data_IF_678604101425
#
_entry.id   IF_678604101425
#
_cell.length_a   1.000
_cell.length_b   1.000
_cell.length_c   1.000
_cell.angle_alpha   90.00
_cell.angle_beta   90.00
_cell.angle_gamma   90.00
#
_symmetry.space_group_name_H-M   'P 1'
#
loop_
_entity.id
_entity.type
_entity.pdbx_description
1 polymer ?
#
# COMPACT_ATOMS: atom_id res chain seq x y z
N UNK A 1 -2.18 25.23 38.26
CA UNK A 1 -3.37 25.02 37.70
C UNK A 1 -3.29 23.98 36.62
N UNK A 2 -3.31 22.34 37.64
CA UNK A 2 -3.08 21.12 36.32
C UNK A 2 -4.47 20.73 36.11
N UNK A 3 -4.14 20.81 34.63
CA UNK A 3 -5.04 20.36 33.45
C UNK A 3 -5.23 19.00 33.38
N UNK A 4 -6.35 18.47 34.41
CA UNK A 4 -6.77 16.92 34.30
C UNK A 4 -6.92 16.95 32.47
N UNK A 5 -5.85 16.16 32.01
CA UNK A 5 -5.84 15.27 31.16
C UNK A 5 -7.41 14.45 31.13
N UNK A 6 -8.43 15.02 30.44
CA UNK A 6 -9.59 14.68 30.12
C UNK A 6 -9.44 12.49 29.13
N UNK A 7 -9.04 11.72 30.45
CA UNK A 7 -8.32 10.84 29.48
C UNK A 7 -9.87 10.04 28.65
N UNK A 8 -9.39 10.68 27.68
CA UNK A 8 -9.95 10.23 26.16
C UNK A 8 -10.48 8.45 26.14
N UNK A 9 -11.71 8.29 26.79
CA UNK A 9 -12.73 7.37 26.72
C UNK A 9 -12.80 6.29 25.08
N UNK A 10 -11.45 5.90 24.79
CA UNK A 10 -11.33 5.33 23.41
C UNK A 10 -10.86 3.85 23.63
N UNK A 11 -10.31 3.40 24.59
CA UNK A 11 -10.55 1.73 25.13
C UNK A 11 -11.80 1.41 25.46
N UNK A 12 -12.35 0.49 24.73
CA UNK A 12 -13.06 -0.31 24.87
C UNK A 12 -12.13 -1.42 25.62
N UNK A 13 -12.75 -2.35 26.58
CA UNK A 13 -12.43 -3.38 26.67
C UNK A 13 -12.87 -4.44 26.18
N UNK A 14 -13.92 -5.02 25.66
CA UNK A 14 -13.72 -5.74 24.36
C UNK A 14 -13.52 -5.24 22.70
N UNK A 15 -13.07 -5.85 21.92
CA UNK A 15 -12.51 -6.03 21.08
C UNK A 15 -14.45 -5.62 19.95
N UNK A 16 -13.90 -5.55 19.14
CA UNK A 16 -15.11 -4.93 18.24
C UNK A 16 -15.29 -6.65 17.25
N UNK A 17 -16.15 -7.04 17.73
CA UNK A 17 -16.65 -8.34 17.15
C UNK A 17 -16.71 -8.33 15.40
N UNK A 18 -15.72 -8.84 14.70
CA UNK A 18 -15.89 -8.83 13.13
C UNK A 18 -16.23 -10.11 12.90
N UNK A 19 -17.51 -10.21 12.28
CA UNK A 19 -17.77 -11.70 11.93
C UNK A 19 -18.75 -11.75 10.64
N UNK A 20 -18.05 -12.56 9.66
CA UNK A 20 -18.45 -12.76 8.27
C UNK A 20 -18.50 -12.09 7.07
N UNK A 21 -18.82 -12.26 6.28
CA UNK A 21 -18.22 -11.74 5.00
C UNK A 21 -18.83 -9.97 5.30
N UNK A 22 -19.85 -9.57 5.83
CA UNK A 22 -20.62 -7.75 5.73
C UNK A 22 -19.87 -7.22 6.81
N UNK A 23 -18.81 -8.21 7.12
CA UNK A 23 -17.54 -7.22 8.24
C UNK A 23 -16.71 -6.95 7.58
N UNK A 24 -16.03 -8.18 6.43
CA UNK A 24 -14.94 -7.74 5.68
C UNK A 24 -14.49 -6.51 4.76
N UNK A 25 -13.36 -5.88 4.62
CA UNK A 25 -12.68 -5.22 3.74
C UNK A 25 -12.25 -6.00 2.31
N UNK A 26 -13.05 -5.91 1.41
CA UNK A 26 -13.03 -6.61 0.60
C UNK A 26 -11.45 -5.92 -0.62
N UNK A 27 -11.25 -4.93 -0.31
CA UNK A 27 -10.43 -4.06 -1.17
C UNK A 27 -9.83 -2.97 -0.33
N UNK A 28 -8.31 -1.89 -0.71
CA UNK A 28 -7.98 -1.14 -0.36
C UNK A 28 -8.45 -0.04 0.14
N UNK A 29 -8.63 0.14 1.71
CA UNK A 29 -9.06 1.81 1.95
C UNK A 29 -7.98 1.91 2.95
N UNK A 30 -7.23 1.90 3.07
CA UNK A 30 -5.85 2.66 3.76
C UNK A 30 -5.90 4.23 3.11
N UNK A 31 -5.73 5.15 4.10
CA UNK A 31 -4.86 6.41 3.43
C UNK A 31 -3.79 5.98 2.40
N UNK A 32 -3.74 6.70 1.78
CA UNK A 32 -2.57 6.22 0.68
C UNK A 32 -1.59 6.94 0.94
N UNK A 33 -1.42 8.62 1.25
CA UNK A 33 -0.31 9.39 2.32
C UNK A 33 -0.06 8.20 3.11
N UNK A 34 -0.28 7.98 4.06
CA UNK A 34 -0.01 7.24 5.18
C UNK A 34 1.04 5.81 4.76
N UNK A 35 0.35 5.38 3.75
CA UNK A 35 1.20 3.88 3.49
C UNK A 35 1.99 4.17 2.93
N UNK A 36 2.17 5.68 1.89
CA UNK A 36 3.38 6.17 0.98
C UNK A 36 4.33 6.34 1.96
N UNK A 37 4.10 6.87 2.98
CA UNK A 37 4.87 7.54 3.81
C UNK A 37 5.67 6.24 4.85
N UNK A 38 5.07 5.13 5.19
CA UNK A 38 5.20 4.05 5.61
C UNK A 38 6.09 3.34 4.24
N UNK A 39 5.73 3.46 2.98
CA UNK A 39 6.90 2.53 2.34
C UNK A 39 8.17 3.47 2.24
N UNK A 40 8.36 4.65 2.12
CA UNK A 40 9.12 5.89 2.11
C UNK A 40 10.29 5.96 3.14
N UNK A 41 9.63 5.70 4.26
CA UNK A 41 10.19 5.69 6.01
C UNK A 41 10.80 4.22 6.04
N UNK A 42 10.55 2.87 5.39
CA UNK A 42 11.03 2.08 5.50
C UNK A 42 12.27 1.89 4.81
N UNK A 43 11.87 2.47 3.61
CA UNK A 43 13.11 2.89 2.46
C UNK A 43 14.15 3.81 2.81
N UNK A 44 13.96 4.89 3.75
CA UNK A 44 15.27 5.94 4.29
C UNK A 44 15.91 4.69 5.24
N UNK A 45 14.85 4.32 6.14
CA UNK A 45 15.51 3.38 6.88
C UNK A 45 16.42 2.23 6.29
N UNK A 46 15.66 1.45 5.36
CA UNK A 46 16.87 0.40 4.78
C UNK A 46 18.29 1.04 4.29
N UNK A 47 18.45 2.28 4.44
CA UNK A 47 19.95 2.78 4.25
C UNK A 47 20.53 3.08 5.26
N UNK A 48 19.85 3.01 6.60
CA UNK A 48 21.29 3.68 7.57
C UNK A 48 22.04 2.68 8.12
N UNK A 49 22.83 2.87 8.64
CA UNK A 49 24.05 1.83 8.91
C UNK A 49 23.45 0.63 9.68
N UNK A 50 22.32 1.25 10.41
CA UNK A 50 21.85 0.30 11.50
C UNK A 50 20.93 -0.13 10.39
N UNK A 51 20.26 -0.67 9.49
CA UNK A 51 19.55 -1.17 8.76
C UNK A 51 19.49 -2.93 9.23
N UNK A 52 18.41 -2.59 8.94
CA UNK A 52 18.10 -4.35 9.89
C UNK A 52 17.59 -5.22 8.11
N UNK A 53 17.40 -6.45 7.98
CA UNK A 53 16.66 -7.05 7.37
C UNK A 53 16.03 -7.40 7.76
N UNK A 54 14.41 -7.14 7.16
CA UNK A 54 13.01 -7.72 7.90
C UNK A 54 12.91 -9.26 7.27
N UNK A 55 12.78 -10.28 7.85
CA UNK A 55 12.84 -11.39 7.67
C UNK A 55 11.61 -12.19 7.62
N UNK A 56 10.23 -11.36 8.61
CA UNK A 56 9.34 -11.78 8.66
C UNK A 56 8.24 -10.43 8.44
N UNK A 57 7.52 -10.46 7.34
CA UNK A 57 6.33 -9.85 7.61
C UNK A 57 4.91 -10.56 7.87
N UNK A 58 4.62 -9.65 8.74
CA UNK A 58 3.51 -9.73 9.85
C UNK A 58 2.33 -8.95 9.53
N UNK A 59 1.10 -9.67 9.41
CA UNK A 59 0.14 -8.48 8.72
C UNK A 59 -1.67 -8.57 9.26
N UNK A 60 -2.36 -8.04 9.65
CA UNK A 60 -3.75 -7.91 9.50
C UNK A 60 -4.29 -8.73 8.08
N UNK A 61 -5.21 -9.51 7.91
CA UNK A 61 -5.28 -9.95 6.49
C UNK A 61 -6.30 -8.86 5.38
N UNK A 62 -7.00 -8.33 6.41
CA UNK A 62 -8.05 -7.25 5.93
C UNK A 62 -8.02 -7.17 4.05
N UNK A 63 -7.77 -6.00 3.89
CA UNK A 63 -7.85 -5.57 2.43
C UNK A 63 -6.26 -6.43 1.65
N UNK A 64 -5.64 -7.11 2.72
CA UNK A 64 -4.34 -6.90 2.37
C UNK A 64 -3.49 -5.77 1.44
N UNK A 65 -3.70 -5.09 2.41
CA UNK A 65 -2.45 -3.48 2.04
C UNK A 65 -1.47 -3.57 2.06
N UNK A 66 -0.74 -4.96 2.98
CA UNK A 66 0.65 -5.07 3.63
C UNK A 66 1.45 -5.73 2.28
N UNK A 67 0.61 -6.14 1.11
CA UNK A 67 1.43 -6.54 -0.03
C UNK A 67 2.14 -5.63 -0.72
N UNK A 68 1.60 -3.94 -0.75
CA UNK A 68 2.68 -2.98 -0.38
C UNK A 68 3.65 -2.60 -0.10
N UNK A 69 3.45 -3.36 1.22
CA UNK A 69 5.01 -3.44 1.24
C UNK A 69 6.13 -4.23 1.49
N UNK A 70 5.66 -5.01 0.80
CA UNK A 70 6.56 -6.20 -0.48
C UNK A 70 7.41 -5.45 -1.57
N UNK A 71 6.82 -4.41 -1.84
CA UNK A 71 7.55 -3.59 -2.89
C UNK A 71 9.13 -3.25 -2.62
N UNK A 72 9.62 -3.07 -1.38
CA UNK A 72 10.76 -2.45 -0.33
C UNK A 72 11.15 -3.27 0.63
N UNK A 73 11.02 -3.86 1.15
CA UNK A 73 11.58 -5.37 2.24
C UNK A 73 11.59 -6.32 1.12
N UNK A 74 13.40 -6.36 1.03
CA UNK A 74 14.47 -7.12 -0.12
C UNK A 74 14.47 -8.27 0.05
N UNK A 75 14.32 -9.02 1.72
CA UNK A 75 14.11 -10.51 1.97
C UNK A 75 13.12 -11.18 2.70
N UNK A 76 11.90 -11.02 2.35
CA UNK A 76 11.33 -11.42 3.25
C UNK A 76 11.00 -13.12 3.42
N UNK A 77 11.25 -13.80 4.29
CA UNK A 77 11.49 -15.08 4.64
C UNK A 77 10.18 -16.06 5.16
N UNK A 78 9.49 -15.24 5.61
CA UNK A 78 8.43 -15.70 5.88
C UNK A 78 7.10 -14.67 5.43
N UNK A 79 6.09 -14.99 5.78
CA UNK A 79 4.73 -13.94 5.31
C UNK A 79 3.86 -14.30 6.29
N UNK A 80 3.08 -13.94 7.26
CA UNK A 80 1.87 -14.55 8.10
C UNK A 80 1.19 -13.25 7.69
N UNK A 81 -0.31 -13.70 7.69
CA UNK A 81 -1.37 -13.27 7.80
C UNK A 81 -2.51 -13.78 8.67
N UNK A 82 -3.13 -12.70 9.53
CA UNK A 82 -3.79 -13.52 10.65
C UNK A 82 -5.22 -12.00 11.00
N UNK A 83 -6.46 -12.90 11.03
CA UNK A 83 -7.38 -11.79 11.35
C UNK A 83 -8.55 -12.10 12.55
N UNK A 84 -8.62 -11.32 13.08
CA UNK A 84 -9.96 -11.98 13.88
C UNK A 84 -11.18 -12.48 13.39
N UNK A 85 -11.35 -12.10 11.98
CA UNK A 85 -12.74 -12.48 10.97
C UNK A 85 -12.31 -13.58 10.19
N UNK A 86 -12.83 -14.69 9.98
CA UNK A 86 -12.00 -15.96 9.45
C UNK A 86 -12.86 -15.52 8.09
N UNK A 87 -13.63 -15.15 7.48
CA UNK A 87 -13.83 -14.16 6.42
C UNK A 87 -12.76 -13.80 5.23
N UNK A 88 -12.27 -12.93 6.00
CA UNK A 88 -11.23 -11.50 5.89
C UNK A 88 -10.02 -12.98 5.45
N UNK A 89 -9.76 -13.82 6.06
CA UNK A 89 -8.78 -14.93 6.05
C UNK A 89 -9.20 -15.84 4.69
N UNK A 90 -9.76 -16.13 4.59
CA UNK A 90 -10.78 -16.78 2.93
C UNK A 90 -10.52 -15.74 2.00
N UNK A 91 -10.76 -14.54 2.26
CA UNK A 91 -10.67 -13.40 1.21
C UNK A 91 -9.40 -13.63 0.55
N UNK A 92 -8.28 -13.35 1.69
CA UNK A 92 -6.83 -13.02 1.72
C UNK A 92 -6.46 -13.82 0.59
N UNK A 93 -7.03 -15.42 1.05
CA UNK A 93 -6.24 -17.06 0.50
C UNK A 93 -6.54 -16.66 -1.30
N UNK A 94 -7.50 -16.19 -1.17
CA UNK A 94 -8.17 -16.28 -2.86
C UNK A 94 -7.48 -15.44 -3.60
N UNK A 95 -7.44 -13.93 -3.11
CA UNK A 95 -6.65 -12.95 -3.40
C UNK A 95 -4.65 -13.24 -3.55
N UNK A 96 -4.31 -13.95 -2.75
CA UNK A 96 -3.33 -14.41 -3.03
C UNK A 96 -2.89 -15.49 -4.44
N UNK A 97 -4.00 -16.02 -3.94
CA UNK A 97 -3.48 -17.51 -5.24
C UNK A 97 -4.34 -16.77 -6.30
N UNK A 98 -4.58 -16.03 -6.96
CA UNK A 98 -5.29 -14.98 -8.03
C UNK A 98 -4.08 -14.08 -8.22
N UNK A 99 -3.18 -13.40 -7.64
CA UNK A 99 -2.38 -12.87 -7.79
C UNK A 99 -1.11 -13.57 -7.98
N UNK A 100 -0.98 -15.04 -8.09
CA UNK A 100 0.30 -15.91 -8.08
C UNK A 100 -0.67 -16.29 -9.66
N UNK A 101 -1.21 -16.36 -9.90
CA UNK A 101 -2.10 -17.15 -11.55
C UNK A 101 -1.91 -15.99 -11.83
N UNK A 102 -1.68 -14.66 -11.91
CA UNK A 102 -1.83 -13.40 -13.04
C UNK A 102 -0.38 -13.18 -13.33
N UNK A 103 -0.21 -12.85 -14.34
CA UNK A 103 0.93 -12.34 -15.25
C UNK A 103 1.34 -10.99 -15.55
N UNK A 104 0.07 -10.16 -14.83
CA UNK A 104 0.56 -8.70 -14.70
C UNK A 104 -0.61 -7.96 -14.46
N UNK A 105 -0.46 -6.72 -13.91
CA UNK A 105 -1.10 -5.93 -13.42
C UNK A 105 -2.50 -6.29 -13.92
N UNK A 106 -2.71 -6.51 -15.34
CA UNK A 106 -4.08 -6.04 -16.21
C UNK A 106 -4.72 -7.51 -16.43
N UNK A 107 -3.78 -8.61 -16.07
CA UNK A 107 -4.23 -9.72 -16.20
C UNK A 107 -4.81 -9.99 -14.75
N UNK A 108 -4.20 -9.47 -13.42
CA UNK A 108 -5.00 -9.37 -12.10
C UNK A 108 -6.25 -8.91 -12.15
N UNK A 109 -6.21 -7.57 -12.32
CA UNK A 109 -7.55 -6.80 -12.79
C UNK A 109 -9.07 -7.86 -13.58
N UNK A 110 -7.96 -7.99 -14.96
CA UNK A 110 -9.11 -9.06 -15.74
C UNK A 110 -9.75 -10.26 -14.82
N UNK A 111 -9.64 -11.23 -14.05
CA UNK A 111 -9.61 -11.53 -13.43
C UNK A 111 -10.62 -11.77 -12.66
N UNK A 112 -9.96 -10.61 -11.65
CA UNK A 112 -10.87 -9.86 -10.84
C UNK A 112 -11.94 -9.08 -11.04
N UNK A 113 -12.19 -8.70 -12.35
CA UNK A 113 -13.82 -8.28 -12.88
C UNK A 113 -14.39 -8.79 -13.80
N UNK A 114 -13.59 -10.68 -14.08
CA UNK A 114 -13.87 -10.74 -15.24
C UNK A 114 -14.21 -10.24 -16.56
N UNK A 115 -13.30 -9.21 -16.69
CA UNK A 115 -13.56 -8.34 -17.80
C UNK A 115 -12.43 -8.09 -18.67
N UNK A 116 -11.66 -8.01 -19.81
CA UNK A 116 -10.77 -7.89 -20.61
C UNK A 116 -9.80 -6.24 -20.43
N UNK A 117 -8.92 -6.24 -19.59
CA UNK A 117 -8.28 -4.76 -19.35
C UNK A 117 -7.34 -4.23 -20.60
N UNK A 118 -6.95 -5.39 -20.79
CA UNK A 118 -5.57 -5.15 -22.10
C UNK A 118 -6.49 -4.65 -23.54
N UNK A 119 -7.47 -5.52 -23.51
CA UNK A 119 -8.43 -5.64 -24.80
C UNK A 119 -9.41 -4.00 -24.86
N UNK A 120 -9.30 -3.84 -23.44
CA UNK A 120 -9.91 -2.55 -23.06
C UNK A 120 -8.93 -1.32 -23.47
N UNK A 121 -8.09 -1.11 -22.91
CA UNK A 121 -6.67 -0.57 -23.05
C UNK A 121 -6.73 0.18 -24.43
N UNK A 122 -6.19 -0.78 -25.22
CA UNK A 122 -6.16 -0.97 -26.99
C UNK A 122 -7.56 -0.25 -27.63
N UNK A 123 -8.53 -0.80 -26.75
CA UNK A 123 -9.73 0.21 -27.90
C UNK A 123 -9.97 1.38 -27.74
N UNK A 124 -9.04 2.02 -26.11
CA UNK A 124 -9.48 3.27 -26.03
C UNK A 124 -8.70 4.07 -25.83
N UNK A 125 -6.87 3.16 -26.43
CA UNK A 125 -5.95 4.29 -27.28
C UNK A 125 -5.55 4.69 -25.52
N UNK A 126 -5.36 4.77 -24.41
CA UNK A 126 -4.59 4.76 -23.26
C UNK A 126 -5.02 3.58 -22.14
N UNK A 127 -4.80 4.08 -20.20
CA UNK A 127 -4.35 3.32 -19.90
C UNK A 127 -5.89 3.01 -18.95
N UNK A 128 -6.63 2.35 -18.39
CA UNK A 128 -7.85 2.07 -17.54
C UNK A 128 -7.65 3.14 -16.25
N UNK A 129 -8.32 3.73 -15.46
CA UNK A 129 -8.11 4.71 -14.81
C UNK A 129 -9.40 5.40 -14.48
N UNK A 130 -9.54 6.07 -12.68
CA UNK A 130 -11.01 6.44 -12.83
C UNK A 130 -11.94 6.75 -13.49
N UNK A 131 -10.87 7.56 -14.83
CA UNK A 131 -12.16 8.70 -15.56
C UNK A 131 -12.94 8.15 -16.73
N UNK A 132 -12.37 6.90 -16.79
CA UNK A 132 -12.47 5.30 -18.03
C UNK A 132 -13.48 4.09 -17.21
N UNK A 133 -13.27 4.23 -15.89
CA UNK A 133 -13.94 2.65 -15.00
C UNK A 133 -14.84 2.43 -15.61
N UNK A 134 -15.99 3.69 -15.75
CA UNK A 134 -17.19 2.77 -15.77
C UNK A 134 -17.69 2.19 -16.92
N UNK A 135 -16.87 2.64 -18.49
CA UNK A 135 -16.97 1.82 -19.36
C UNK A 135 -16.42 0.75 -19.45
N UNK A 136 -14.89 0.84 -18.82
CA UNK A 136 -14.76 -0.56 -18.10
C UNK A 136 -15.73 -1.66 -17.73
N UNK A 137 -16.23 -0.73 -16.37
CA UNK A 137 -17.51 -2.10 -15.38
C UNK A 137 -18.68 -2.66 -17.03
N UNK A 138 -19.23 -1.33 -18.05
CA UNK A 138 -19.78 -1.89 -18.71
C UNK A 138 -19.55 -3.14 -19.64
N UNK A 139 -18.35 -2.80 -19.58
CA UNK A 139 -17.82 -4.46 -20.57
C UNK A 139 -18.94 -5.91 -20.07
N UNK A 140 -18.96 -6.19 -21.07
CA UNK A 140 -19.85 -7.79 -20.73
C UNK A 140 -18.89 -8.54 -20.19
N UNK A 141 -19.10 -9.48 -19.14
CA UNK A 141 -18.15 -10.46 -18.27
C UNK A 141 -17.42 -11.77 -19.22
N UNK A 142 -16.55 -11.92 -19.44
CA UNK A 142 -15.60 -12.78 -19.50
C UNK A 142 -16.43 -14.44 -18.97
N UNK A 143 -16.93 -15.08 -19.27
CA UNK A 143 -16.99 -16.55 -18.63
C UNK A 143 -15.80 -17.22 -18.81
N UNK A 144 -14.74 -17.36 -19.79
CA UNK A 144 -13.57 -17.97 -20.25
C UNK A 144 -12.63 -17.29 -19.09
N UNK A 145 -12.17 -16.25 -18.89
CA UNK A 145 -11.43 -15.24 -17.88
C UNK A 145 -12.09 -15.80 -16.08
N UNK A 146 -13.21 -15.79 -16.22
CA UNK A 146 -13.76 -16.54 -15.00
C UNK A 146 -13.48 -18.18 -14.40
N UNK A 147 -13.85 -18.49 -15.59
CA UNK A 147 -13.68 -20.20 -15.61
C UNK A 147 -12.07 -20.58 -15.16
N UNK A 148 -11.17 -19.48 -16.17
CA UNK A 148 -9.97 -20.06 -16.04
C UNK A 148 -9.40 -19.34 -14.64
N UNK A 149 -10.17 -18.23 -14.23
CA UNK A 149 -9.02 -17.70 -12.77
C UNK A 149 -9.69 -18.70 -12.15
N UNK A 150 -11.02 -18.95 -11.52
CA UNK A 150 -11.97 -20.37 -10.62
C UNK A 150 -10.74 -21.55 -10.95
N UNK A 151 -10.48 -21.84 -11.96
CA UNK A 151 -10.09 -23.28 -11.93
C UNK A 151 -8.83 -23.23 -11.87
N UNK A 152 -7.90 -22.03 -11.56
CA UNK A 152 -6.32 -21.86 -11.50
C UNK A 152 -5.91 -21.69 -9.77
N UNK A 153 -7.11 -21.96 -8.79
CA UNK A 153 -7.52 -22.11 -7.90
C UNK A 153 -7.27 -23.12 -6.76
N UNK A 154 -7.58 -23.37 -5.59
CA UNK A 154 -7.64 -24.74 -4.39
C UNK A 154 -9.21 -24.45 -4.54
N UNK A 155 -9.60 -25.43 -3.77
CA UNK A 155 -10.88 -25.58 -4.05
C UNK A 155 -11.73 -24.74 -2.55
N UNK A 156 -11.05 -24.24 -1.80
CA UNK A 156 -11.68 -23.24 -0.86
C UNK A 156 -11.47 -21.91 -1.31
N UNK A 157 -10.26 -21.62 -2.13
CA UNK A 157 -10.30 -20.28 -3.01
C UNK A 157 -11.18 -20.03 -4.07
N UNK A 158 -11.69 -20.87 -4.68
CA UNK A 158 -12.21 -21.19 -5.85
C UNK A 158 -13.68 -21.01 -5.70
N UNK A 159 -14.28 -21.36 -4.41
CA UNK A 159 -15.23 -21.44 -3.21
C UNK A 159 -15.76 -20.13 -3.03
N UNK A 160 -14.77 -18.95 -2.58
CA UNK A 160 -14.84 -17.81 -2.14
C UNK A 160 -15.04 -17.02 -3.38
N UNK A 161 -14.62 -17.18 -4.55
CA UNK A 161 -14.10 -16.77 -5.80
C UNK A 161 -15.89 -16.85 -6.46
N UNK A 162 -16.14 -17.80 -6.25
CA UNK A 162 -17.56 -17.95 -6.88
C UNK A 162 -18.66 -17.42 -6.22
N UNK A 163 -18.70 -17.65 -4.62
CA UNK A 163 -19.66 -17.18 -3.70
C UNK A 163 -19.73 -15.68 -3.46
N UNK A 164 -18.78 -15.29 -3.51
CA UNK A 164 -18.29 -13.92 -3.20
C UNK A 164 -17.90 -12.53 -3.80
N UNK A 165 -16.97 -13.12 -4.64
CA UNK A 165 -16.58 -11.92 -5.96
C UNK A 165 -17.26 -12.13 -7.17
N UNK A 166 -17.99 -13.36 -7.80
CA UNK A 166 -18.41 -13.35 -9.14
C UNK A 166 -19.79 -12.51 -8.89
N UNK A 167 -20.64 -12.22 -7.99
CA UNK A 167 -21.81 -11.29 -7.66
C UNK A 167 -21.61 -10.04 -7.76
N UNK A 168 -19.93 -9.19 -7.37
CA UNK A 168 -19.89 -8.40 -7.64
C UNK A 168 -19.15 -7.95 -9.52
N UNK A 169 -18.48 -9.13 -9.82
CA UNK A 169 -18.61 -9.07 -11.30
C UNK A 169 -19.56 -8.44 -11.79
N UNK A 170 -20.77 -9.51 -11.37
CA UNK A 170 -22.34 -9.08 -11.86
C UNK A 170 -22.63 -7.81 -11.96
N UNK A 171 -22.33 -6.60 -10.88
CA UNK A 171 -22.48 -6.01 -10.53
C UNK A 171 -23.61 -5.77 -9.45
N UNK A 172 -24.11 -6.80 -8.51
CA UNK A 172 -24.68 -6.95 -7.10
C UNK A 172 -24.08 -6.26 -6.33
N UNK A 173 -24.84 -4.96 -5.94
CA UNK A 173 -24.56 -4.39 -4.70
C UNK A 173 -24.84 -5.02 -3.35
N UNK A 174 -23.82 -5.22 -2.48
CA UNK A 174 -23.80 -5.56 -1.28
C UNK A 174 -24.33 -4.79 -0.20
N UNK A 175 -25.27 -4.25 -0.11
CA UNK A 175 -25.89 -3.90 0.74
C UNK A 175 -25.87 -3.84 2.16
N UNK A 176 -24.86 -3.00 3.40
CA UNK A 176 -25.18 -3.01 4.68
C UNK A 176 -23.36 -3.82 5.06
N UNK A 177 -22.89 -4.41 3.91
CA UNK A 177 -21.29 -4.64 3.90
C UNK A 177 -20.46 -3.64 4.24
N UNK A 178 -19.35 -3.91 4.42
CA UNK A 178 -18.14 -2.46 4.95
C UNK A 178 -17.79 -2.63 3.23
N UNK A 179 -18.03 -3.32 2.60
CA UNK A 179 -17.23 -2.96 0.86
C UNK A 179 -18.69 -3.34 -0.21
N UNK A 180 -19.63 -2.51 -0.20
CA UNK A 180 -20.67 -2.86 -0.99
C UNK A 180 -20.46 -2.82 -3.03
N UNK A 181 -19.42 -2.21 -2.90
CA UNK A 181 -18.77 -1.62 -4.49
C UNK A 181 -17.58 -2.12 -4.81
N UNK A 182 -17.23 -2.57 -5.38
CA UNK A 182 -15.61 -2.84 -5.73
C UNK A 182 -15.43 -2.44 -7.05
N UNK A 183 -14.22 -1.44 -7.16
CA UNK A 183 -13.79 -0.27 -8.22
C UNK A 183 -11.91 -1.12 -8.65
N UNK A 184 -12.13 -1.03 -10.06
CA UNK A 184 -10.46 -1.69 -10.16
C UNK A 184 -9.70 -0.07 -9.91
N UNK A 185 -9.90 1.39 -10.28
CA UNK A 185 -9.51 2.37 -9.63
C UNK A 185 -9.81 3.16 -9.01
N UNK A 186 -8.94 3.94 -7.83
CA UNK A 186 -9.48 4.94 -6.92
C UNK A 186 -9.58 6.36 -7.63
N UNK A 187 -10.72 7.10 -7.30
CA UNK A 187 -10.53 8.45 -7.61
C UNK A 187 -10.21 9.41 -6.40
N UNK A 188 -8.90 9.42 -5.58
CA UNK A 188 -8.71 10.23 -4.76
C UNK A 188 -9.11 11.59 -4.57
N UNK A 189 -9.84 12.09 -5.46
CA UNK A 189 -11.05 13.20 -5.36
C UNK A 189 -12.15 13.05 -4.87
N UNK A 190 -12.42 12.37 -4.65
CA UNK A 190 -14.20 11.58 -4.26
C UNK A 190 -13.36 11.49 -2.44
N UNK A 191 -12.15 11.29 -2.01
CA UNK A 191 -11.96 11.31 -0.70
C UNK A 191 -11.69 12.53 -0.13
N UNK A 192 -12.80 12.83 0.83
CA UNK A 192 -13.18 14.42 1.18
C UNK A 192 -12.69 14.65 2.49
N UNK A 193 -12.58 13.48 3.21
CA UNK A 193 -11.76 13.25 4.65
C UNK A 193 -10.27 13.15 4.73
N UNK A 194 -9.43 14.32 5.78
CA UNK A 194 -8.46 13.84 5.70
C UNK A 194 -7.67 12.92 6.98
N UNK A 195 -6.69 12.61 7.02
CA UNK A 195 -6.03 11.48 8.19
C UNK A 195 -5.82 12.71 9.25
N UNK A 196 -5.94 12.25 10.38
CA UNK A 196 -5.28 12.90 11.68
C UNK A 196 -3.85 12.97 11.62
N UNK A 197 -2.92 12.38 10.66
CA UNK A 197 -1.32 12.21 10.73
C UNK A 197 -1.26 13.23 9.89
N UNK A 198 -1.88 14.32 8.62
CA UNK A 198 -1.84 15.09 7.53
C UNK A 198 -1.68 14.87 6.80
N UNK A 199 -1.38 13.49 6.38
CA UNK A 199 -0.70 12.75 5.04
C UNK A 199 -1.64 12.94 3.67
N UNK A 200 -2.46 14.22 4.15
CA UNK A 200 -4.07 13.56 2.76
C UNK A 200 -4.99 13.16 2.93
N UNK A 201 -5.47 12.41 2.16
CA UNK A 201 -7.09 11.98 2.03
C UNK A 201 -6.67 10.53 3.10
N UNK A 202 -8.09 10.60 4.63
CA UNK A 202 -8.71 9.47 4.81
C UNK A 202 -9.01 8.55 3.75
N UNK A 203 -8.89 6.91 3.84
CA UNK A 203 -9.29 6.27 2.85
C UNK A 203 -10.45 6.24 3.10
N UNK A 204 -11.65 5.45 1.84
CA UNK A 204 -13.01 5.68 1.93
C UNK A 204 -13.79 4.80 3.32
N UNK A 205 -14.55 5.37 4.16
CA UNK A 205 -15.36 4.84 4.95
C UNK A 205 -16.48 4.03 4.97
N UNK A 206 -17.13 3.24 5.24
CA UNK A 206 -18.19 2.41 5.05
C UNK A 206 -19.03 2.97 4.37
N UNK A 207 -19.98 4.07 4.77
CA UNK A 207 -20.38 5.18 4.42
C UNK A 207 -20.39 5.55 2.67
N UNK A 208 -19.15 5.01 2.31
CA UNK A 208 -19.20 5.95 0.68
C UNK A 208 -19.08 4.46 -0.15
N UNK A 209 -19.32 3.08 0.33
CA UNK A 209 -19.46 1.86 -0.18
C UNK A 209 -19.24 1.66 -1.43
N UNK A 210 -17.88 2.07 -0.99
CA UNK A 210 -16.81 1.82 -2.49
C UNK A 210 -15.69 1.08 -1.86
N UNK A 211 -15.06 0.32 -2.24
CA UNK A 211 -13.62 -0.26 -2.16
C UNK A 211 -13.04 -0.31 -3.59
N UNK A 212 -11.62 0.10 -3.35
CA UNK A 212 -10.62 -0.09 -4.77
C UNK A 212 -9.59 -0.88 -4.69
N UNK A 213 -9.22 -1.07 -6.07
CA UNK A 213 -7.40 -1.73 -5.80
C UNK A 213 -6.67 -1.20 -6.22
N UNK A 214 -7.09 -0.08 -6.63
CA UNK A 214 -6.23 0.54 -7.26
C UNK A 214 -5.27 0.35 -8.08
N UNK A 215 -5.82 0.00 -9.50
CA UNK A 215 -5.16 0.02 -10.31
C UNK A 215 -4.76 1.03 -10.98
N UNK A 216 -3.11 0.92 -11.73
CA UNK A 216 -2.22 1.96 -11.99
C UNK A 216 -1.59 2.73 -10.92
N UNK A 217 -1.66 1.95 -9.66
CA UNK A 217 -0.51 2.75 -8.35
C UNK A 217 -0.01 1.66 -7.71
N UNK A 218 0.55 1.81 -6.47
CA UNK A 218 1.58 0.88 -5.90
C UNK A 218 1.78 -0.56 -6.88
N UNK A 219 1.82 -1.78 -5.82
CA UNK A 219 2.45 -2.74 -6.67
C UNK A 219 1.16 -3.37 -8.37
N UNK A 220 0.15 -2.66 -8.50
CA UNK A 220 -0.35 -2.61 -9.54
C UNK A 220 -0.16 -1.79 -10.73
N UNK A 221 0.60 -0.53 -9.98
CA UNK A 221 1.45 0.68 -10.89
C UNK A 221 1.90 0.44 -12.30
N UNK A 222 3.04 -0.99 -12.04
CA UNK A 222 3.71 -1.50 -13.25
C UNK A 222 3.64 -2.97 -13.64
N UNK A 223 4.24 -3.49 -14.61
CA UNK A 223 4.62 -4.80 -14.76
C UNK A 223 5.78 -5.18 -13.69
N UNK A 224 6.70 -3.97 -13.20
CA UNK A 224 7.56 -4.57 -12.46
C UNK A 224 7.75 -4.40 -11.47
N UNK A 225 6.35 -3.32 -11.20
CA UNK A 225 6.55 -3.74 -8.93
C UNK A 225 4.82 -4.89 -8.73
N UNK A 226 4.24 -5.20 -9.86
CA UNK A 226 3.93 -6.88 -10.20
C UNK A 226 4.40 -7.83 -9.48
N UNK A 227 5.15 -7.83 -10.65
CA UNK A 227 6.51 -9.27 -10.68
C UNK A 227 7.44 -9.04 -9.53
N UNK A 228 7.98 -7.81 -8.58
CA UNK A 228 8.15 -8.05 -7.52
C UNK A 228 7.56 -8.44 -6.59
N UNK A 229 6.47 -8.05 -6.76
CA UNK A 229 4.94 -8.40 -5.33
C UNK A 229 4.80 -9.73 -5.38
N UNK A 230 4.42 -10.17 -7.10
CA UNK A 230 4.26 -11.61 -6.89
C UNK A 230 5.46 -12.72 -7.27
N UNK A 231 6.56 -12.39 -7.19
CA UNK A 231 7.89 -12.99 -7.00
C UNK A 231 8.48 -13.72 -5.95
N UNK A 232 7.91 -12.53 -5.39
CA UNK A 232 7.82 -12.65 -3.03
C UNK A 232 6.83 -13.39 -2.54
N UNK A 233 5.89 -13.63 -2.93
CA UNK A 233 4.39 -14.34 -2.66
C UNK A 233 4.64 -15.58 -3.34
N UNK A 234 5.23 -15.84 -4.29
CA UNK A 234 5.68 -17.52 -5.11
C UNK A 234 6.65 -18.14 -4.12
N UNK A 235 7.59 -17.06 -3.69
CA UNK A 235 8.69 -17.81 -3.06
C UNK A 235 8.90 -17.92 -1.55
N UNK A 236 8.24 -17.37 -0.94
CA UNK A 236 7.75 -16.83 -0.12
C UNK A 236 7.24 -17.76 0.89
N UNK A 237 7.05 -18.65 1.79
CA UNK A 237 6.21 -19.02 2.41
C UNK A 237 4.77 -18.22 2.98
N UNK A 238 3.62 -18.35 2.86
CA UNK A 238 3.01 -17.69 3.30
C UNK A 238 1.78 -18.65 4.33
N UNK A 239 1.77 -18.27 5.80
CA UNK A 239 0.72 -18.73 6.79
C UNK A 239 -0.41 -17.83 7.23
N UNK A 240 -1.37 -18.49 8.06
CA UNK A 240 -2.33 -17.86 7.95
C UNK A 240 -2.87 -18.27 8.82
N UNK A 241 -3.64 -17.62 9.94
CA UNK A 241 -4.55 -17.64 10.88
C UNK A 241 -5.84 -16.80 11.15
N UNK A 242 -6.73 -17.37 11.88
CA UNK A 242 -8.06 -16.78 12.11
C UNK A 242 -8.43 -16.67 13.73
N UNK A 243 -9.46 -15.93 13.85
CA UNK A 243 -10.10 -15.31 15.02
C UNK A 243 -8.91 -14.74 16.06
N UNK A 244 -7.75 -13.94 15.34
CA UNK A 244 -6.83 -13.63 16.37
C UNK A 244 -7.28 -12.18 16.69
N UNK A 245 -7.80 -12.21 18.24
CA UNK A 245 -8.07 -11.01 18.46
C UNK A 245 -6.49 -10.40 19.41
N UNK A 246 -5.69 -9.36 18.42
CA UNK A 246 -4.41 -9.23 18.70
C UNK A 246 -4.67 -8.04 20.29
N UNK A 247 -5.86 -7.68 21.14
CA UNK A 247 -5.04 -7.49 22.25
C UNK A 247 -5.15 -8.53 23.46
N UNK A 248 -5.60 -9.43 23.26
CA UNK A 248 -5.47 -10.72 23.82
C UNK A 248 -4.44 -11.75 23.19
N UNK A 249 -3.96 -11.75 22.22
CA UNK A 249 -3.62 -12.61 21.03
C UNK A 249 -2.41 -13.04 21.37
N UNK A 250 -1.66 -14.62 21.96
CA UNK A 250 -0.22 -14.86 22.45
C UNK A 250 0.69 -14.15 21.35
N UNK A 251 2.00 -14.03 21.82
CA UNK A 251 2.94 -13.67 20.73
C UNK A 251 3.00 -14.62 19.62
N UNK A 252 2.89 -15.54 19.80
CA UNK A 252 3.03 -16.62 18.77
C UNK A 252 1.79 -16.82 18.02
N UNK A 253 0.72 -16.04 18.13
CA UNK A 253 0.16 -16.25 17.12
C UNK A 253 -0.15 -15.35 15.69
N UNK A 254 0.62 -13.86 16.89
CA UNK A 254 1.01 -13.05 15.92
C UNK A 254 2.56 -12.92 15.30
N UNK A 255 3.38 -13.18 15.94
CA UNK A 255 4.68 -13.33 15.28
C UNK A 255 5.29 -14.95 15.29
N UNK A 256 4.49 -16.19 14.48
CA UNK A 256 4.97 -17.49 14.98
C UNK A 256 6.56 -18.08 15.09
N UNK A 257 6.99 -16.73 13.80
CA UNK A 257 8.59 -17.56 13.55
C UNK A 257 9.43 -16.71 14.35
N UNK A 258 9.10 -15.77 15.29
CA UNK A 258 9.68 -14.66 16.12
C UNK A 258 11.04 -13.88 15.26
N UNK A 259 11.19 -14.05 14.10
CA UNK A 259 13.05 -13.28 13.52
C UNK A 259 12.19 -12.65 12.82
N UNK A 260 12.93 -10.79 13.67
CA UNK A 260 13.12 -9.85 12.98
C UNK A 260 11.72 -9.48 12.17
N UNK A 261 10.82 -9.09 12.51
CA UNK A 261 9.35 -9.04 12.03
C UNK A 261 9.40 -7.11 12.00
N UNK A 262 8.26 -7.28 10.54
CA UNK A 262 7.72 -6.21 10.35
C UNK A 262 5.88 -6.28 10.68
N UNK A 263 5.71 -6.27 12.09
CA UNK A 263 3.96 -5.90 11.99
C UNK A 263 3.31 -4.37 11.26
N UNK A 264 2.41 -4.94 10.62
CA UNK A 264 1.33 -4.08 9.93
C UNK A 264 0.23 -4.32 10.02
N UNK A 265 -0.54 -3.22 10.79
CA UNK A 265 -1.53 -2.79 11.56
C UNK A 265 -2.53 -2.02 10.78
N UNK A 266 -4.12 -2.17 10.77
CA UNK A 266 -4.59 -1.36 9.90
C UNK A 266 -6.21 -0.87 10.50
N UNK A 267 -6.83 0.13 10.60
CA UNK A 267 -8.28 0.25 10.84
C UNK A 267 -8.65 -0.15 12.17
N UNK A 268 -8.88 -1.40 12.61
CA UNK A 268 -9.64 -2.39 13.73
C UNK A 268 -8.64 -1.85 14.97
N UNK A 269 -7.37 -1.46 14.96
CA UNK A 269 -6.00 -1.23 15.80
C UNK A 269 -5.63 -0.21 16.15
N UNK A 270 -5.79 0.77 15.57
CA UNK A 270 -4.74 1.48 14.93
C UNK A 270 -4.82 3.30 15.98
N UNK A 271 -6.33 3.99 16.73
CA UNK A 271 -5.99 4.74 16.83
C UNK A 271 -4.86 5.34 18.22
N UNK A 272 -4.91 3.69 18.89
CA UNK A 272 -3.89 3.95 20.17
C UNK A 272 -2.78 2.70 20.54
N UNK A 273 -3.00 1.92 19.22
CA UNK A 273 -2.06 0.67 19.40
C UNK A 273 -0.54 0.78 20.01
N UNK A 274 0.27 1.86 19.66
CA UNK A 274 1.85 1.27 20.03
C UNK A 274 1.73 1.63 21.38
N UNK A 275 0.76 2.56 21.87
CA UNK A 275 0.62 2.86 23.28
C UNK A 275 -0.28 1.92 24.24
N UNK A 276 -0.98 0.97 23.51
CA UNK A 276 -1.62 0.04 24.13
C UNK A 276 -1.70 -1.15 23.82
N UNK A 277 -0.69 -1.53 23.25
CA UNK A 277 -0.24 -3.10 22.89
C UNK A 277 0.60 -3.21 24.46
N UNK A 278 0.35 -4.52 24.91
CA UNK A 278 0.95 -5.00 26.58
C UNK A 278 2.80 -4.96 26.00
N UNK A 279 3.71 -4.05 26.58
CA UNK A 279 4.96 -4.03 26.27
C UNK A 279 5.62 -5.08 27.38
N UNK A 280 4.73 -6.30 28.12
CA UNK A 280 5.50 -7.23 27.84
C UNK A 280 5.44 -8.32 26.83
N UNK A 281 4.72 -7.99 25.59
CA UNK A 281 4.37 -9.18 24.90
C UNK A 281 5.49 -9.06 23.79
N UNK A 282 5.47 -7.35 23.64
CA UNK A 282 6.52 -6.44 22.61
C UNK A 282 7.32 -6.78 22.59
N UNK A 283 8.03 -7.06 24.14
CA UNK A 283 9.38 -7.14 24.71
C UNK A 283 9.63 -8.80 24.09
N UNK A 284 8.62 -9.62 24.46
CA UNK A 284 8.57 -10.86 24.48
C UNK A 284 9.18 -11.70 22.61
N UNK A 285 8.77 -10.59 22.12
CA UNK A 285 8.79 -10.94 20.88
C UNK A 285 10.47 -10.32 20.36
N UNK A 286 10.65 -9.33 20.92
CA UNK A 286 12.17 -8.25 20.49
C UNK A 286 12.76 -8.96 21.61
N UNK A 287 13.01 -9.60 22.70
CA UNK A 287 13.76 -10.20 23.27
C UNK A 287 15.01 -11.22 22.60
N UNK A 288 14.85 -11.48 21.46
CA UNK A 288 15.74 -12.12 20.47
C UNK A 288 15.95 -11.19 19.09
N UNK A 289 15.07 -10.50 19.06
CA UNK A 289 14.81 -10.36 17.48
C UNK A 289 14.47 -8.49 17.08
N UNK A 290 14.70 -8.18 16.28
CA UNK A 290 14.22 -6.64 16.18
C UNK A 290 12.95 -6.80 15.45
N UNK A 291 12.00 -5.36 16.49
CA UNK A 291 10.67 -5.75 16.04
C UNK A 291 10.16 -4.41 15.53
N UNK A 292 9.86 -3.77 14.27
CA UNK A 292 9.24 -2.70 13.24
C UNK A 292 7.73 -3.01 13.69
N UNK A 293 7.08 -1.71 13.77
CA UNK A 293 5.64 -1.80 13.69
C UNK A 293 5.48 -0.71 12.47
N UNK A 294 4.69 -1.01 11.84
CA UNK A 294 3.99 -0.27 10.68
C UNK A 294 2.33 -0.15 10.99
N UNK A 295 1.93 1.00 10.92
CA UNK A 295 0.37 1.23 10.97
C UNK A 295 -0.05 2.24 10.64
N UNK A 296 -1.18 2.31 10.09
CA UNK A 296 -2.10 3.19 8.81
C UNK A 296 -3.32 3.67 10.33
N UNK A 297 -4.12 4.77 9.81
CA UNK A 297 -4.96 5.62 10.61
C UNK A 297 -4.96 5.92 12.00
N UNK A 298 -3.54 6.35 11.76
CA UNK A 298 -2.86 7.35 13.66
C UNK A 298 -3.21 8.53 13.50
N UNK A 299 -3.44 8.62 14.87
CA UNK A 299 -3.16 10.05 15.29
C UNK A 299 -1.98 11.32 14.88
N UNK A 300 -0.75 10.73 14.81
CA UNK A 300 0.45 11.36 14.36
C UNK A 300 1.47 10.59 13.03
N UNK A 301 2.12 11.25 12.65
CA UNK A 301 3.12 10.72 11.57
C UNK A 301 4.17 9.86 12.45
N UNK A 302 4.60 10.57 12.95
CA UNK A 302 5.73 9.05 13.90
C UNK A 302 5.20 7.54 15.05
N UNK A 303 3.78 7.75 14.24
CA UNK A 303 3.76 6.21 15.27
C UNK A 303 3.65 5.39 13.79
N UNK A 304 3.72 6.17 12.62
CA UNK A 304 3.11 4.96 11.32
C UNK A 304 4.41 4.12 11.30
N UNK A 305 5.46 4.33 11.30
CA UNK A 305 6.59 3.38 10.95
C UNK A 305 7.45 3.70 13.01
N UNK A 306 7.80 2.63 13.39
CA UNK A 306 8.17 2.53 14.92
C UNK A 306 9.17 1.20 14.84
N UNK A 307 10.35 1.01 16.07
CA UNK A 307 11.43 0.32 16.17
C UNK A 307 11.20 0.19 17.99
N UNK A 308 10.56 -1.10 18.29
CA UNK A 308 11.12 -1.21 19.70
C UNK A 308 12.41 -1.81 20.02
N UNK A 309 12.46 -0.20 21.13
CA UNK A 309 14.03 -0.13 21.40
C UNK A 309 13.78 -0.32 22.95
N UNK A 310 14.54 -1.56 23.44
CA UNK A 310 14.20 -1.45 24.97
C UNK A 310 12.88 -1.76 25.68
N UNK A 311 12.50 -0.40 26.05
CA UNK A 311 11.13 -0.52 27.20
C UNK A 311 10.13 0.65 25.94
N UNK A 312 10.73 1.48 25.13
CA UNK A 312 10.45 2.25 24.07
C UNK A 312 10.41 2.36 22.53
N UNK A 313 9.14 2.26 22.11
CA UNK A 313 9.01 3.14 20.65
C UNK A 313 9.48 4.04 20.13
N UNK A 314 10.44 3.76 19.17
CA UNK A 314 11.53 4.84 18.58
C UNK A 314 11.10 4.63 17.15
N UNK A 315 10.53 6.20 16.75
CA UNK A 315 9.60 6.33 15.67
C UNK A 315 10.73 6.60 14.46
N UNK A 316 10.81 5.90 13.28
CA UNK A 316 11.24 6.19 11.87
C UNK A 316 10.48 6.91 11.07
N UNK A 317 9.56 7.23 11.38
CA UNK A 317 8.26 8.42 10.23
C UNK A 317 8.00 9.31 10.89
N UNK A 318 8.58 10.09 12.21
CA UNK A 318 8.99 11.69 12.33
C UNK A 318 9.49 12.14 11.64
N UNK A 319 9.11 12.62 10.08
CA UNK A 319 10.24 13.19 9.12
C UNK A 319 8.62 13.57 8.11
N UNK A 320 9.23 15.05 7.52
CA UNK A 320 8.25 15.29 6.63
C UNK A 320 8.16 15.15 5.16
N UNK A 321 7.37 14.26 4.40
CA UNK A 321 7.47 13.52 3.67
C UNK A 321 6.70 13.71 2.70
N UNK A 322 5.79 15.55 3.36
CA UNK A 322 4.83 15.89 2.20
C UNK A 322 5.42 15.90 1.12
N UNK A 323 6.37 16.62 0.84
CA UNK A 323 6.59 17.08 -0.59
C UNK A 323 6.82 15.72 -1.31
N UNK A 324 7.08 14.64 -0.84
CA UNK A 324 7.21 13.30 -1.90
C UNK A 324 5.57 12.89 -2.07
N UNK A 325 4.75 13.36 -1.20
CA UNK A 325 3.08 12.82 -1.92
C UNK A 325 2.56 12.91 -3.07
N UNK A 326 2.30 12.50 -4.14
CA UNK A 326 1.42 12.65 -4.98
C UNK A 326 0.43 13.98 -5.16
N UNK A 327 0.24 15.36 -5.34
CA UNK A 327 -0.67 16.10 -4.91
C UNK A 327 -1.86 16.40 -5.01
N UNK A 328 -2.31 15.22 -5.66
CA UNK A 328 -3.73 14.43 -5.56
C UNK A 328 -4.06 14.26 -4.12
N UNK A 329 -3.06 13.78 -3.33
CA UNK A 329 -3.81 13.68 -1.95
C UNK A 329 -3.33 14.45 -0.96
N UNK A 330 -2.95 16.12 -1.50
CA UNK A 330 -2.68 16.89 -0.53
C UNK A 330 -4.53 17.88 -0.59
N UNK A 331 -5.37 17.24 -1.95
CA UNK A 331 -6.86 17.84 -1.76
C UNK A 331 -7.58 18.87 -1.04
N UNK A 332 -7.78 17.54 0.26
CA UNK A 332 -8.88 17.39 1.18
C UNK A 332 -8.50 18.11 1.93
N UNK A 333 -7.95 19.31 2.83
CA UNK A 333 -7.53 19.90 3.53
C UNK A 333 -7.54 21.30 3.16
N UNK A 334 -8.46 22.12 3.27
CA UNK A 334 -8.43 23.51 3.52
C UNK A 334 -7.35 23.93 4.69
N UNK A 335 -6.20 24.23 4.17
CA UNK A 335 -4.96 24.15 5.19
C UNK A 335 -3.77 23.37 5.07
N UNK A 336 -3.98 22.39 4.02
CA UNK A 336 -2.92 21.34 3.62
C UNK A 336 -2.41 21.66 2.09
N UNK A 337 -3.89 22.74 1.56
CA UNK A 337 -2.96 23.72 0.78
C UNK A 337 -2.69 24.86 0.85
N UNK A 338 -1.19 25.05 0.94
CA UNK A 338 -0.03 25.88 1.44
C UNK A 338 -1.01 27.26 1.33
N UNK A 339 -0.50 27.93 2.55
CA UNK A 339 -1.62 29.56 2.10
C UNK A 339 -1.17 30.31 1.24
N UNK A 340 -2.10 30.46 -0.22
CA UNK A 340 -1.65 30.59 -1.40
C UNK A 340 -1.84 30.48 -2.40
N UNK A 341 -3.00 30.81 -2.92
CA UNK A 341 -3.33 30.43 -4.64
C UNK A 341 -2.95 31.98 -4.72
N UNK A 342 -2.04 32.59 -4.11
CA UNK A 342 -1.06 33.46 -4.96
C UNK A 342 0.15 33.12 -4.21
N UNK A 343 1.29 32.42 -5.28
CA UNK A 343 2.05 32.07 -5.61
C UNK A 343 3.25 32.34 -5.31
N UNK A 344 3.37 33.88 -4.40
CA UNK A 344 4.50 34.33 -4.11
C UNK A 344 5.27 34.11 -2.64
N UNK A 345 4.01 33.31 -1.54
CA UNK A 345 5.02 33.60 -0.28
C UNK A 345 5.20 32.30 0.06
N UNK A 346 5.18 31.25 -0.13
CA UNK A 346 5.88 29.62 0.04
C UNK A 346 7.14 29.80 -0.95
N UNK A 347 7.04 30.46 -2.07
CA UNK A 347 8.11 30.35 -2.88
C UNK A 347 9.21 31.28 -2.16
N UNK A 348 9.08 32.44 -0.95
CA UNK A 348 9.99 32.83 -0.19
C UNK A 348 10.46 32.11 0.59
N UNK A 349 9.89 31.23 1.58
CA UNK A 349 9.90 30.63 2.87
C UNK A 349 10.51 29.10 2.85
N UNK A 350 9.95 29.02 1.20
CA UNK A 350 10.16 27.18 1.98
C UNK A 350 11.18 26.60 0.86
N UNK A 351 12.38 26.60 1.88
CA UNK A 351 13.91 26.16 0.62
C UNK A 351 14.08 25.22 -0.55
N UNK A 352 12.43 24.23 -0.36
CA UNK A 352 12.46 23.13 -0.96
C UNK A 352 11.66 23.76 -2.54
N UNK A 353 11.21 24.70 -2.68
CA UNK A 353 10.09 25.08 -3.52
C UNK A 353 10.67 26.05 -4.47
N UNK A 354 11.93 26.96 -4.00
CA UNK A 354 12.48 27.76 -4.92
C UNK A 354 12.97 27.05 -6.00
N UNK A 355 13.72 25.94 -5.59
CA UNK A 355 14.22 25.30 -6.64
C UNK A 355 13.17 24.84 -7.89
N UNK A 356 13.80 25.14 -8.85
CA UNK A 356 12.83 24.34 -10.25
C UNK A 356 12.83 22.87 -9.97
N UNK A 357 11.55 22.29 -10.52
CA UNK A 357 11.50 20.80 -10.42
C UNK A 357 12.35 19.67 -10.91
N UNK A 358 13.38 20.40 -11.13
CA UNK A 358 14.96 19.72 -11.34
C UNK A 358 15.56 19.66 -9.81
N UNK A 359 15.88 20.74 -9.45
CA UNK A 359 16.32 20.65 -7.67
C UNK A 359 15.07 20.01 -7.32
N UNK A 360 14.06 20.06 -6.99
CA UNK A 360 12.97 18.95 -6.21
C UNK A 360 13.36 17.26 -6.86
N UNK A 361 13.70 17.08 -7.68
CA UNK A 361 14.33 15.72 -8.47
C UNK A 361 15.20 15.59 -7.40
N UNK A 362 16.18 16.29 -8.08
CA UNK A 362 17.76 16.16 -7.50
C UNK A 362 17.87 15.80 -6.09
N UNK A 363 17.27 16.47 -5.06
CA UNK A 363 17.26 16.25 -4.14
C UNK A 363 15.87 14.89 -3.23
N UNK A 364 15.31 15.07 -3.92
CA UNK A 364 14.53 13.19 -4.08
C UNK A 364 15.62 12.30 -4.47
N UNK A 365 16.82 12.55 -5.35
CA UNK A 365 17.37 11.55 -5.43
C UNK A 365 18.61 11.69 -4.45
N UNK A 366 19.11 12.80 -3.86
CA UNK A 366 19.90 12.87 -2.67
C UNK A 366 19.03 12.50 -1.45
N UNK A 367 18.47 12.94 -1.15
CA UNK A 367 17.90 12.00 -0.21
C UNK A 367 17.55 10.37 -0.22
N UNK A 368 17.28 9.86 -1.28
CA UNK A 368 17.05 8.45 -1.70
C UNK A 368 17.82 7.87 -2.37
N UNK A 369 19.13 8.78 -2.38
CA UNK A 369 20.77 7.64 -2.45
C UNK A 369 21.29 8.28 -1.54
N UNK A 370 21.44 9.20 -0.94
CA UNK A 370 22.25 9.54 0.04
C UNK A 370 23.53 10.23 -0.38
N UNK A 371 24.57 10.92 0.34
CA UNK A 371 26.23 11.39 -0.26
C UNK A 371 27.00 10.40 -0.44
N UNK A 372 26.52 9.04 -0.33
CA UNK A 372 27.31 7.75 -0.51
C UNK A 372 27.05 7.07 -0.64
N UNK A 373 26.89 6.08 -2.17
CA UNK A 373 26.69 5.28 -3.25
C UNK A 373 26.57 5.20 -4.41
N UNK A 374 27.73 4.77 -5.05
CA UNK A 374 27.39 4.54 -6.48
C UNK A 374 26.37 3.47 -6.61
N UNK A 375 25.44 3.90 -8.01
CA UNK A 375 23.82 3.21 -8.38
C UNK A 375 24.52 2.24 -9.06
N UNK A 376 23.51 1.22 -8.87
CA UNK A 376 23.48 -0.29 -9.77
C UNK A 376 22.30 -0.98 -9.57
N UNK A 377 21.57 -0.90 -8.54
CA UNK A 377 20.80 -1.77 -8.13
C UNK A 377 19.04 -0.80 -7.35
N UNK A 378 19.91 -0.46 -6.41
CA UNK A 378 18.73 0.38 -5.72
C UNK A 378 18.16 1.17 -6.14
N UNK A 379 19.03 2.64 -6.98
CA UNK A 379 18.30 3.61 -7.79
C UNK A 379 17.31 3.40 -8.49
N UNK A 380 17.75 1.98 -9.27
CA UNK A 380 16.35 1.90 -10.05
C UNK A 380 14.73 0.76 -9.14
N UNK A 381 14.74 0.87 -8.27
CA UNK A 381 13.76 0.50 -7.62
C UNK A 381 13.26 1.97 -7.16
N UNK A 382 13.55 3.06 -6.89
CA UNK A 382 13.33 4.19 -6.54
C UNK A 382 13.00 5.28 -7.73
N UNK A 383 13.59 5.48 -8.63
CA UNK A 383 13.21 5.84 -9.81
C UNK A 383 11.77 5.13 -10.23
N UNK A 384 12.23 3.82 -10.61
CA UNK A 384 11.14 3.04 -10.94
C UNK A 384 9.18 3.25 -9.59
N UNK A 385 9.50 3.73 -8.42
CA UNK A 385 8.42 3.99 -7.48
C UNK A 385 8.50 5.56 -7.93
N UNK A 386 9.04 6.28 -7.82
CA UNK A 386 8.62 7.70 -8.07
C UNK A 386 8.17 8.17 -9.13
N UNK A 387 8.59 7.34 -10.21
CA UNK A 387 7.64 7.16 -11.77
C UNK A 387 6.45 7.19 -11.64
N UNK A 388 6.56 5.91 -11.22
CA UNK A 388 5.24 4.60 -11.28
C UNK A 388 3.88 5.20 -10.40
N UNK A 389 4.43 6.04 -9.43
CA UNK A 389 3.59 7.30 -8.38
C UNK A 389 3.48 8.40 -9.46
N UNK A 390 3.44 8.91 -10.52
CA UNK A 390 3.61 9.96 -11.43
C UNK A 390 2.75 9.53 -12.36
N UNK A 391 0.97 9.78 -12.02
CA UNK A 391 0.14 9.82 -12.79
C UNK A 391 0.10 10.78 -13.49
N UNK A 392 0.45 9.80 -15.24
CA UNK A 392 0.84 10.72 -16.14
C UNK A 392 -0.51 12.22 -16.74
N UNK A 393 0.22 12.98 -16.33
CA UNK A 393 -0.30 14.52 -16.84
C UNK A 393 0.25 14.49 -18.42
N UNK A 394 -1.75 14.47 -19.17
CA UNK A 394 -1.21 14.52 -20.33
C UNK A 394 -0.51 15.47 -21.39
N UNK A 395 -0.03 16.18 -20.58
CA UNK A 395 0.68 17.64 -20.94
C UNK A 395 2.25 18.27 -21.47
N UNK A 396 3.19 17.41 -20.77
CA UNK A 396 3.75 17.00 -20.75
C UNK A 396 4.96 15.81 -22.05
N UNK A 397 4.72 16.06 -23.49
CA UNK A 397 6.06 15.30 -24.17
C UNK A 397 7.32 16.37 -24.23
N UNK A 398 8.01 15.94 -23.18
CA UNK A 398 9.31 16.34 -23.49
C UNK A 398 9.78 16.42 -24.68
N UNK A 399 9.84 17.22 -25.50
CA UNK A 399 10.70 17.13 -27.12
C UNK A 399 12.26 17.44 -26.58
N UNK A 400 12.71 16.65 -26.21
CA UNK A 400 14.29 16.70 -26.15
C UNK A 400 15.52 16.94 -27.45
N UNK A 401 15.36 18.64 -27.62
CA UNK A 401 15.78 18.98 -28.73
C UNK A 401 17.29 18.59 -28.93
N UNK A 402 17.46 18.47 -29.65
CA UNK A 402 18.96 18.67 -30.22
C UNK A 402 20.07 20.26 -30.59
N UNK A 403 20.42 19.63 -28.90
CA UNK A 403 21.68 20.78 -29.04
C UNK A 403 22.88 20.13 -28.52
N UNK A 404 24.13 20.49 -29.47
CA UNK A 404 25.51 19.68 -28.55
C UNK A 404 26.24 20.02 -27.87
N UNK A 405 26.52 18.92 -27.08
CA UNK A 405 27.26 18.79 -25.56
C UNK A 405 26.53 18.24 -24.63
N UNK A 406 25.78 17.66 -24.26
CA UNK A 406 25.33 17.16 -23.00
C UNK A 406 25.38 15.48 -23.33
N UNK A 407 26.18 14.75 -23.14
CA UNK A 407 25.75 13.29 -23.34
C UNK A 407 25.18 12.82 -22.27
N UNK A 408 24.03 12.80 -22.25
CA UNK A 408 23.32 11.54 -21.08
C UNK A 408 23.19 10.30 -21.89
N UNK A 409 24.28 9.38 -20.85
CA UNK A 409 24.45 8.01 -21.78
C UNK A 409 22.95 7.40 -21.05
N UNK A 410 21.75 7.46 -21.57
CA UNK A 410 20.81 6.83 -20.83
C UNK A 410 21.07 5.11 -21.78
N UNK A 411 21.47 4.32 -20.05
CA UNK A 411 22.12 3.02 -20.23
C UNK A 411 20.51 2.44 -20.96
N UNK A 412 20.91 2.16 -22.71
CA UNK A 412 19.54 1.09 -23.17
C UNK A 412 20.11 -0.52 -22.98
N UNK A 413 19.46 -0.78 -21.94
CA UNK A 413 19.59 -2.46 -21.75
C UNK A 413 19.10 -3.16 -22.85
N UNK A 414 19.89 -3.02 -23.79
CA UNK A 414 19.56 -4.00 -24.68
C UNK A 414 19.97 -5.70 -24.25
N UNK A 415 18.77 -6.77 -23.89
CA UNK A 415 19.75 -8.05 -23.97
C UNK A 415 19.44 -8.56 -25.08
N UNK A 416 20.90 -9.05 -25.28
CA UNK A 416 20.76 -9.47 -26.58
C UNK A 416 20.88 -10.87 -25.90
N UNK A 417 20.14 -11.68 -26.50
CA UNK A 417 20.32 -13.05 -26.24
C UNK A 417 20.90 -13.99 -27.08
N UNK A 418 22.55 -13.75 -27.17
CA UNK A 418 23.33 -14.97 -27.84
C UNK A 418 22.53 -16.35 -27.69
N UNK A 419 21.99 -16.58 -28.71
CA UNK A 419 21.46 -18.40 -28.85
C UNK A 419 23.30 -19.07 -29.22
N UNK A 420 23.76 -19.87 -27.87
CA UNK A 420 25.35 -20.40 -28.55
C UNK A 420 24.32 -22.05 -28.34
#
# INVERSE_FOLDING_TARGET
MVRKLVALSGWRRSSWRFEGWKDCYLAFNDPPGELLHIILSLVRWGRSADAFNVEQLVSVAGSLTAVNLLMVLPQVKHIHFFDMNPCAIAWGKMLIELIKASRSPQHFISQLFARDVLTFEEQQGFPLRCSNQQEYLQQPISRTLRDKAQGAMSAGSADVYGRILMPYQEGVVQWGWHTPRLQPCEDRKQLTTCTRSGLGSQGRLPEDGVGSYQYGEGWLSSQWTFDQVRGKLLKTPVSWCAGVDFSTAAPEQIAPQGKNALLFLQDMFSSEFASSWPMATARSLAHRHRLLLAQSITADKGQLLQELRGDSWHSWSDWDSQALLPSELCGCCPGCRPPGLSGEMLWRCHPLLRAGHQEHQRRLLEELTGPRLALEKSGAVLVAFAFAMRVQCPCSWISLGRGPNVWVQIIRMSVKYEIV
#
